data_IF_529835060335
#
_entry.id   IF_529835060335
#
_cell.length_a   1.000
_cell.length_b   1.000
_cell.length_c   1.000
_cell.angle_alpha   90.00
_cell.angle_beta   90.00
_cell.angle_gamma   90.00
#
_symmetry.space_group_name_H-M   'P 1'
#
loop_
_entity.id
_entity.type
_entity.pdbx_description
1 polymer ?
#
# COMPACT_ATOMS: atom_id res chain seq x y z
N UNK A 1 -11.97 -13.99 8.07
CA UNK A 1 -13.57 -13.64 7.34
C UNK A 1 -13.38 -12.68 7.24
N UNK A 2 -13.38 -11.82 5.51
CA UNK A 2 -13.05 -10.76 4.94
C UNK A 2 -13.90 -9.11 6.15
N UNK A 3 -13.13 -8.44 6.07
CA UNK A 3 -13.63 -7.25 7.02
C UNK A 3 -14.61 -6.51 6.02
N UNK A 4 -15.35 -5.34 6.64
CA UNK A 4 -16.29 -4.35 5.89
C UNK A 4 -15.58 -3.51 4.77
N UNK A 5 -14.63 -3.46 5.17
CA UNK A 5 -13.66 -2.16 4.26
C UNK A 5 -13.22 -3.24 2.76
N UNK A 6 -12.79 -4.36 3.23
CA UNK A 6 -12.25 -5.60 2.08
C UNK A 6 -13.57 -5.74 1.20
N UNK A 7 -15.11 -5.94 1.90
CA UNK A 7 -16.12 -5.97 0.61
C UNK A 7 -16.29 -5.00 -0.02
N UNK A 8 -16.46 -3.80 0.43
CA UNK A 8 -16.55 -2.31 -0.12
C UNK A 8 -15.86 -2.31 -1.01
N UNK A 9 -14.30 -2.22 -0.48
CA UNK A 9 -13.16 -1.88 -1.66
C UNK A 9 -13.62 -3.06 -2.80
N UNK A 10 -13.67 -3.87 -2.68
CA UNK A 10 -13.79 -5.34 -3.74
C UNK A 10 -15.49 -4.85 -4.81
N UNK A 11 -15.84 -4.41 -3.97
CA UNK A 11 -17.41 -3.97 -4.32
C UNK A 11 -17.34 -2.39 -5.26
N UNK A 12 -16.71 -1.73 -4.85
CA UNK A 12 -16.03 -0.89 -5.23
C UNK A 12 -15.89 -1.07 -6.49
N UNK A 13 -14.44 -1.62 -6.44
CA UNK A 13 -13.68 -1.36 -7.72
C UNK A 13 -13.87 -2.68 -8.78
N UNK A 14 -15.06 -3.50 -8.13
CA UNK A 14 -16.11 -4.50 -9.07
C UNK A 14 -17.36 -3.59 -9.95
N UNK A 15 -17.51 -2.50 -9.57
CA UNK A 15 -18.37 -1.03 -9.95
C UNK A 15 -18.33 -0.77 -11.14
N UNK A 16 -19.43 -0.23 -11.92
CA UNK A 16 -19.19 0.53 -12.99
C UNK A 16 -18.05 1.83 -12.82
N UNK A 17 -17.56 2.38 -11.66
CA UNK A 17 -16.69 3.62 -11.35
C UNK A 17 -15.45 3.07 -12.29
N UNK A 18 -15.12 3.75 -13.08
CA UNK A 18 -13.97 4.13 -13.91
C UNK A 18 -13.02 4.49 -12.86
N UNK A 19 -13.19 5.43 -11.99
CA UNK A 19 -11.73 5.66 -11.10
C UNK A 19 -12.59 5.60 -9.66
N UNK A 20 -11.26 5.01 -8.88
CA UNK A 20 -11.51 4.76 -7.09
C UNK A 20 -10.46 4.75 -6.52
N UNK A 21 -10.83 5.47 -5.14
CA UNK A 21 -9.75 6.13 -4.26
C UNK A 21 -10.09 4.83 -3.23
N UNK A 22 -9.21 4.11 -2.70
CA UNK A 22 -9.26 2.78 -1.51
C UNK A 22 -8.88 3.88 -0.19
N UNK A 23 -8.64 4.09 0.69
CA UNK A 23 -7.91 4.83 1.94
C UNK A 23 -8.45 3.95 3.31
N UNK A 24 -7.51 3.08 3.70
CA UNK A 24 -7.44 2.38 5.18
C UNK A 24 -6.09 2.17 5.63
N UNK A 25 -5.92 2.38 6.88
CA UNK A 25 -4.63 1.74 8.09
C UNK A 25 -3.65 0.86 6.93
N UNK A 26 -2.54 0.77 7.23
CA UNK A 26 -1.56 0.12 7.09
C UNK A 26 -2.18 -1.18 7.98
N UNK A 27 -1.72 -2.20 7.46
CA UNK A 27 -2.12 -3.80 7.80
C UNK A 27 -3.64 -4.05 7.55
N UNK A 28 -4.50 -3.56 6.88
CA UNK A 28 -5.91 -3.47 6.56
C UNK A 28 -5.98 -4.91 5.85
N UNK A 29 -4.98 -5.19 5.38
CA UNK A 29 -4.98 -6.23 3.96
C UNK A 29 -4.96 -5.72 2.52
N UNK A 30 -4.82 -4.81 2.31
CA UNK A 30 -5.55 -3.65 1.23
C UNK A 30 -4.36 -4.49 0.06
N UNK A 31 -3.13 -4.49 0.44
CA UNK A 31 -1.92 -4.77 -0.98
C UNK A 31 -2.80 -6.58 -1.36
N UNK A 32 -2.64 -7.40 -0.44
CA UNK A 32 -3.22 -8.51 -0.72
C UNK A 32 -4.72 -9.20 -1.19
N UNK A 33 -5.69 -8.32 -1.04
CA UNK A 33 -7.13 -7.77 -1.55
C UNK A 33 -7.10 -7.26 -3.24
N UNK A 34 -6.15 -5.64 -3.01
CA UNK A 34 -6.19 -5.43 -4.48
C UNK A 34 -5.08 -6.53 -5.72
N UNK A 35 -4.29 -7.13 -5.12
CA UNK A 35 -3.28 -8.09 -5.91
C UNK A 35 -4.93 -9.36 -6.85
N UNK A 36 -5.36 -10.06 -5.87
CA UNK A 36 -6.50 -10.77 -5.59
C UNK A 36 -7.58 -10.23 -7.04
N UNK A 37 -8.07 -9.13 -6.31
CA UNK A 37 -9.23 -8.36 -7.20
C UNK A 37 -8.50 -7.98 -8.60
N UNK A 38 -7.09 -7.49 -8.74
CA UNK A 38 -6.28 -7.13 -10.24
C UNK A 38 -5.98 -8.79 -10.94
N UNK A 39 -6.24 -9.49 -10.43
CA UNK A 39 -6.05 -11.05 -11.23
C UNK A 39 -7.50 -11.46 -11.73
N UNK A 40 -8.23 -11.39 -10.70
CA UNK A 40 -9.81 -11.77 -11.16
C UNK A 40 -10.44 -11.10 -12.23
N UNK A 41 -10.12 -9.58 -11.82
CA UNK A 41 -10.75 -8.92 -13.18
C UNK A 41 -9.91 -8.72 -14.61
N UNK A 42 -8.37 -9.13 -14.31
CA UNK A 42 -7.75 -9.56 -15.55
C UNK A 42 -8.33 -10.76 -16.24
N UNK A 43 -8.65 -11.91 -15.22
CA UNK A 43 -9.23 -13.22 -16.04
C UNK A 43 -10.47 -12.82 -16.24
N UNK A 44 -11.24 -11.93 -16.38
CA UNK A 44 -12.96 -11.98 -16.20
C UNK A 44 -13.63 -10.94 -16.86
N UNK A 45 -12.82 -9.90 -17.51
CA UNK A 45 -12.83 -8.60 -18.12
C UNK A 45 -12.25 -9.09 -19.45
N UNK A 46 -12.09 -7.93 -19.93
CA UNK A 46 -11.27 -7.46 -21.52
C UNK A 46 -10.14 -6.75 -21.58
N UNK A 47 -10.25 -6.60 -20.36
CA UNK A 47 -8.48 -6.11 -19.62
C UNK A 47 -7.74 -6.78 -20.50
N UNK A 48 -6.86 -6.47 -21.37
CA UNK A 48 -5.48 -6.50 -21.88
C UNK A 48 -4.13 -6.61 -21.17
N UNK A 49 -4.19 -4.99 -20.45
CA UNK A 49 -2.57 -4.55 -20.57
C UNK A 49 -3.48 -3.90 -18.72
N UNK A 50 -3.23 -4.13 -18.20
CA UNK A 50 -3.31 -3.89 -16.57
C UNK A 50 -1.59 -3.12 -16.19
N UNK A 51 -1.57 -1.85 -15.29
CA UNK A 51 0.03 -1.70 -14.58
C UNK A 51 -0.57 -0.89 -13.39
N UNK A 52 0.61 -2.07 -12.40
CA UNK A 52 0.36 -1.77 -11.16
C UNK A 52 1.90 -0.83 -10.39
N UNK A 53 1.47 0.33 -10.08
CA UNK A 53 2.86 0.89 -9.70
C UNK A 53 2.96 0.76 -8.29
N UNK A 54 3.86 1.37 -8.43
CA UNK A 54 4.71 0.83 -6.65
C UNK A 54 5.83 1.99 -6.38
N UNK A 55 5.94 2.63 -5.21
CA UNK A 55 6.82 3.80 -4.94
C UNK A 55 8.13 3.50 -5.14
N UNK A 56 8.53 2.15 -4.88
CA UNK A 56 9.73 1.30 -4.38
C UNK A 56 10.30 0.01 -5.45
N UNK A 57 11.31 -0.23 -5.86
CA UNK A 57 11.84 -1.22 -6.68
C UNK A 57 11.76 -2.36 -5.52
N UNK A 58 12.03 -2.94 -4.23
CA UNK A 58 12.23 -3.56 -3.78
C UNK A 58 10.34 -3.52 -3.18
N UNK A 59 9.40 -2.59 -3.34
CA UNK A 59 7.85 -3.39 -3.14
C UNK A 59 7.79 -3.60 -4.49
N UNK A 60 7.84 -3.39 -5.87
CA UNK A 60 7.70 -4.05 -7.21
C UNK A 60 8.03 -5.35 -7.26
N UNK A 61 9.25 -5.41 -6.81
CA UNK A 61 9.88 -7.09 -6.46
C UNK A 61 8.99 -8.07 -5.84
N UNK A 62 8.34 -7.81 -4.50
CA UNK A 62 7.27 -8.37 -3.65
C UNK A 62 6.30 -8.30 -4.40
N UNK A 63 5.49 -7.24 -4.98
CA UNK A 63 4.35 -7.73 -5.65
C UNK A 63 4.20 -8.30 -6.98
N UNK A 64 5.27 -8.14 -7.66
CA UNK A 64 5.35 -9.15 -8.68
C UNK A 64 5.93 -11.01 -8.47
N UNK A 65 6.43 -10.99 -7.21
CA UNK A 65 6.57 -12.29 -6.69
C UNK A 65 5.01 -12.75 -6.03
N UNK A 66 4.34 -11.97 -5.24
CA UNK A 66 3.07 -12.13 -5.12
C UNK A 66 2.08 -12.61 -5.92
N UNK A 67 2.06 -11.72 -7.08
CA UNK A 67 1.51 -12.11 -7.82
C UNK A 67 1.59 -13.43 -8.85
N UNK A 68 3.21 -13.79 -9.11
CA UNK A 68 3.35 -14.76 -9.48
C UNK A 68 2.69 -15.85 -8.97
N UNK A 69 2.79 -15.80 -7.77
CA UNK A 69 2.34 -16.85 -6.81
C UNK A 69 0.97 -17.03 -6.80
N UNK A 70 0.42 -16.13 -7.21
CA UNK A 70 -1.24 -15.75 -6.90
C UNK A 70 -2.14 -16.64 -8.30
N UNK A 71 -0.89 -17.05 -9.40
CA UNK A 71 -1.18 -17.10 -10.59
C UNK A 71 -0.46 -18.11 -11.14
N UNK A 72 -0.09 -19.08 -10.57
CA UNK A 72 0.74 -20.27 -10.02
C UNK A 72 -0.21 -21.16 -11.54
N UNK A 73 -1.35 -20.84 -11.84
CA UNK A 73 -1.90 -22.31 -12.83
C UNK A 73 -2.16 -21.29 -13.50
N UNK A 74 -2.51 -20.25 -13.98
CA UNK A 74 -2.84 -19.33 -15.35
C UNK A 74 -1.76 -19.01 -16.31
N UNK A 75 -1.57 -20.04 -17.44
CA UNK A 75 -0.37 -19.26 -18.33
C UNK A 75 -1.02 -18.14 -19.56
N UNK A 76 -2.33 -17.69 -18.95
CA UNK A 76 -2.89 -16.57 -19.89
C UNK A 76 -2.31 -15.07 -19.53
N UNK A 77 -1.85 -15.02 -18.27
CA UNK A 77 -1.56 -13.82 -17.98
C UNK A 77 -0.08 -14.02 -17.35
N UNK A 78 1.18 -13.10 -18.53
CA UNK A 78 2.05 -12.50 -18.00
C UNK A 78 2.45 -10.75 -16.98
N UNK A 79 2.88 -11.75 -15.78
CA UNK A 79 3.39 -10.76 -15.22
C UNK A 79 4.95 -10.65 -15.10
N UNK A 80 5.14 -9.52 -15.56
CA UNK A 80 6.53 -8.85 -15.66
C UNK A 80 7.15 -7.23 -14.82
N UNK A 81 8.11 -7.07 -14.13
CA UNK A 81 8.28 -5.97 -13.80
C UNK A 81 9.86 -5.15 -14.50
N UNK A 82 9.93 -5.67 -15.95
CA UNK A 82 10.73 -5.11 -17.40
C UNK A 82 9.48 -4.74 -17.87
N UNK A 83 9.79 -3.24 -18.47
CA UNK A 83 9.25 -2.57 -19.59
C UNK A 83 9.76 -3.09 -20.68
N UNK A 84 8.76 -4.47 -21.27
CA UNK A 84 9.24 -4.88 -22.15
C UNK A 84 7.89 -4.89 -23.44
N UNK A 85 8.35 -4.10 -24.75
CA UNK A 85 7.56 -4.00 -25.65
C UNK A 85 7.03 -5.27 -26.35
N UNK A 86 7.74 -6.25 -26.14
CA UNK A 86 7.24 -7.17 -26.83
C UNK A 86 6.43 -7.93 -26.07
N UNK A 87 6.24 -7.85 -24.51
CA UNK A 87 5.00 -8.18 -24.06
C UNK A 87 3.79 -7.87 -23.88
N UNK A 88 4.11 -6.31 -24.38
CA UNK A 88 2.97 -5.31 -24.39
C UNK A 88 1.97 -5.79 -25.78
N UNK A 89 2.89 -5.52 -27.26
CA UNK A 89 2.72 -6.19 -28.65
C UNK A 89 2.06 -7.65 -28.56
N UNK A 90 2.58 -8.47 -27.49
CA UNK A 90 1.92 -9.94 -27.49
C UNK A 90 0.82 -10.13 -27.03
N UNK A 91 0.61 -9.08 -26.18
CA UNK A 91 -0.90 -9.09 -25.33
C UNK A 91 -2.13 -8.29 -26.20
N UNK A 92 -1.49 -7.21 -26.46
CA UNK A 92 -2.67 -6.60 -27.08
C UNK A 92 -2.74 -7.01 -29.04
N UNK A 93 -2.41 -7.56 -29.08
CA UNK A 93 -2.07 -8.60 -30.79
C UNK A 93 -3.12 -9.96 -30.68
N UNK A 94 -2.17 -10.93 -29.49
CA UNK A 94 -2.71 -12.19 -29.10
C UNK A 94 -3.96 -12.34 -27.99
N UNK A 95 -4.08 -13.55 -26.99
CA UNK A 95 -4.86 -13.82 -26.73
C UNK A 95 -4.08 -14.17 -25.14
N UNK A 96 -3.11 -13.68 -25.10
CA UNK A 96 -2.34 -13.45 -23.42
C UNK A 96 -2.63 -11.53 -23.04
N UNK A 97 -2.52 -11.81 -21.73
CA UNK A 97 -3.13 -10.58 -20.93
C UNK A 97 -1.36 -10.48 -20.03
N UNK A 98 -1.55 -9.17 -20.07
CA UNK A 98 -0.24 -8.49 -18.76
C UNK A 98 -0.62 -7.76 -18.05
N UNK A 99 0.54 -8.25 -16.64
CA UNK A 99 0.42 -7.28 -15.60
C UNK A 99 1.50 -6.97 -15.55
N UNK A 100 1.70 -5.50 -15.74
CA UNK A 100 3.16 -4.80 -15.52
C UNK A 100 3.17 -4.03 -14.34
N UNK A 101 4.11 -4.44 -13.12
CA UNK A 101 4.47 -4.29 -11.63
C UNK A 101 6.05 -3.22 -11.88
N UNK A 102 5.34 -1.79 -12.03
CA UNK A 102 6.36 -0.79 -12.34
C UNK A 102 6.65 0.25 -11.13
N UNK A 103 7.67 0.90 -10.91
CA UNK A 103 7.87 2.30 -10.24
C UNK A 103 7.20 3.69 -11.45
N UNK A 104 7.08 4.82 -11.34
CA UNK A 104 6.59 6.05 -12.24
C UNK A 104 7.95 5.76 -13.22
N UNK A 105 8.79 5.54 -12.56
CA UNK A 105 9.93 6.08 -13.72
C UNK A 105 9.95 4.65 -14.66
N UNK A 106 9.42 3.28 -14.42
CA UNK A 106 9.27 2.54 -15.33
C UNK A 106 8.50 3.01 -16.72
N UNK A 107 7.68 2.87 -15.80
CA UNK A 107 5.98 3.33 -16.27
C UNK A 107 6.26 4.55 -17.43
N UNK A 108 6.55 5.39 -17.29
CA UNK A 108 7.44 6.58 -17.97
C UNK A 108 8.10 6.15 -18.81
N UNK A 109 9.36 5.18 -18.94
CA UNK A 109 10.11 4.65 -19.78
C UNK A 109 9.11 3.77 -21.08
N UNK A 110 8.42 3.29 -20.41
CA UNK A 110 7.33 2.38 -21.84
C UNK A 110 6.76 3.04 -21.94
N UNK A 111 5.77 4.15 -21.66
CA UNK A 111 5.86 5.54 -22.44
C UNK A 111 6.04 5.72 -23.44
N UNK A 112 7.37 6.30 -23.03
CA UNK A 112 8.30 6.52 -24.24
C UNK A 112 8.46 5.85 -25.38
N UNK A 113 9.05 4.66 -24.98
CA UNK A 113 9.10 3.33 -25.83
C UNK A 113 8.17 3.37 -27.18
N UNK A 114 6.94 3.20 -26.73
CA UNK A 114 5.59 2.84 -27.07
C UNK A 114 4.78 4.22 -28.10
N UNK A 115 4.92 5.51 -27.23
CA UNK A 115 4.33 6.25 -27.50
C UNK A 115 3.20 6.54 -27.88
N UNK A 116 2.56 6.90 -29.17
CA UNK A 116 0.49 7.38 -29.17
C UNK A 116 0.25 5.43 -29.19
N UNK A 117 1.25 4.71 -29.04
CA UNK A 117 0.67 3.15 -29.07
C UNK A 117 0.69 2.93 -28.10
N UNK A 118 0.75 3.16 -26.73
CA UNK A 118 1.00 2.83 -25.47
C UNK A 118 -0.62 2.94 -25.28
N UNK A 119 -1.62 2.28 -24.60
CA UNK A 119 -2.62 2.21 -23.82
C UNK A 119 -2.73 0.83 -22.71
N UNK A 120 -3.31 1.58 -21.78
CA UNK A 120 -3.43 0.42 -20.20
C UNK A 120 -4.71 0.46 -19.90
N UNK A 121 -5.64 -0.48 -19.84
CA UNK A 121 -7.12 -0.45 -19.24
C UNK A 121 -7.09 -0.64 -18.18
N UNK A 122 -6.47 -1.16 -17.25
CA UNK A 122 -6.39 -0.70 -15.68
C UNK A 122 -5.36 0.02 -15.30
N UNK A 123 -5.30 0.86 -14.45
CA UNK A 123 -4.26 1.19 -13.90
C UNK A 123 -4.34 1.26 -12.28
N UNK A 124 -3.32 0.73 -11.40
CA UNK A 124 -3.22 0.81 -9.84
C UNK A 124 -2.17 1.23 -9.34
N UNK A 125 -2.25 2.51 -8.23
CA UNK A 125 -1.55 2.98 -8.12
C UNK A 125 -1.80 3.05 -6.21
N UNK A 126 -0.62 2.45 -5.69
CA UNK A 126 -0.24 1.85 -4.74
C UNK A 126 0.40 3.24 -4.12
N UNK A 127 0.43 3.52 -2.70
CA UNK A 127 0.80 4.48 -1.57
C UNK A 127 0.20 5.90 -2.86
N UNK A 128 -0.58 6.10 -3.36
CA UNK A 128 -1.01 7.17 -3.76
C UNK A 128 -1.14 8.78 -3.41
N UNK A 129 -0.86 8.52 -2.06
CA UNK A 129 -0.52 9.78 -0.91
C UNK A 129 0.83 10.53 -1.58
N UNK A 130 1.76 9.32 -2.24
CA UNK A 130 3.24 10.35 -2.57
C UNK A 130 3.07 10.88 -3.60
N UNK A 131 2.01 10.81 -4.35
CA UNK A 131 1.34 11.63 -5.89
C UNK A 131 1.81 13.12 -5.65
N UNK A 132 1.35 13.56 -4.49
CA UNK A 132 1.53 15.48 -4.33
C UNK A 132 3.24 15.73 -3.99
N UNK A 133 3.87 14.45 -3.61
CA UNK A 133 5.30 14.57 -2.61
C UNK A 133 6.81 15.02 -3.75
N UNK A 134 7.13 15.82 -4.31
CA UNK A 134 8.24 16.24 -4.97
C UNK A 134 8.55 15.79 -6.74
N UNK A 135 9.35 16.25 -7.40
CA UNK A 135 10.03 15.42 -8.53
C UNK A 135 9.42 14.29 -9.26
N UNK A 136 9.11 13.64 -8.21
CA UNK A 136 8.42 11.82 -8.58
C UNK A 136 6.94 11.94 -8.60
N UNK A 137 6.25 12.76 -7.81
CA UNK A 137 4.68 13.64 -8.01
C UNK A 137 4.41 14.00 -9.39
N UNK A 138 4.94 14.68 -10.27
CA UNK A 138 4.92 15.65 -11.61
C UNK A 138 4.98 14.03 -12.15
N UNK A 139 6.10 13.26 -12.24
CA UNK A 139 6.35 12.15 -13.18
C UNK A 139 5.25 11.28 -13.32
N UNK A 140 4.79 10.86 -12.23
CA UNK A 140 3.80 10.08 -11.96
C UNK A 140 2.32 10.85 -12.45
N UNK A 141 2.26 12.06 -12.11
CA UNK A 141 0.92 12.44 -12.67
C UNK A 141 1.00 12.73 -14.05
N UNK A 142 2.25 13.31 -14.84
CA UNK A 142 2.33 12.98 -16.08
C UNK A 142 2.11 11.85 -16.98
N UNK A 143 2.72 11.03 -16.14
CA UNK A 143 2.40 9.13 -16.56
C UNK A 143 0.72 9.14 -17.11
N UNK A 144 0.12 9.05 -15.54
CA UNK A 144 -1.08 8.82 -15.34
C UNK A 144 -1.70 9.65 -16.92
N UNK A 145 -1.63 10.95 -17.04
CA UNK A 145 -2.30 11.77 -17.62
C UNK A 145 -2.29 11.53 -18.94
N UNK A 146 -0.91 10.86 -20.00
CA UNK A 146 -0.78 10.42 -20.88
C UNK A 146 -1.88 9.06 -21.12
N UNK A 147 -1.53 8.29 -20.18
CA UNK A 147 -2.50 6.80 -20.33
C UNK A 147 -3.98 7.34 -19.95
N UNK A 148 -4.66 8.54 -19.61
CA UNK A 148 -5.76 8.24 -19.88
C UNK A 148 -6.11 8.79 -20.63
N UNK A 149 -5.56 9.66 -21.21
CA UNK A 149 -5.64 10.25 -22.81
C UNK A 149 -5.94 9.32 -23.91
N UNK A 150 -4.72 8.50 -23.74
CA UNK A 150 -4.54 7.44 -24.81
C UNK A 150 -6.32 6.62 -24.82
N UNK A 151 -6.39 6.20 -23.36
CA UNK A 151 -7.67 5.50 -23.30
C UNK A 151 -8.50 5.89 -21.91
N UNK A 152 -9.31 6.64 -22.39
CA UNK A 152 -10.64 7.71 -21.42
C UNK A 152 -11.20 6.64 -20.75
N UNK A 153 -11.28 5.71 -21.10
CA UNK A 153 -12.42 4.49 -20.70
C UNK A 153 -11.15 3.16 -19.58
N UNK A 154 -10.03 4.05 -19.59
CA UNK A 154 -8.96 3.42 -18.31
C UNK A 154 -10.07 3.42 -17.19
N UNK A 155 -9.61 2.36 -16.49
CA UNK A 155 -10.06 1.78 -14.96
C UNK A 155 -9.07 2.53 -14.10
N UNK A 156 -8.84 3.34 -12.71
CA UNK A 156 -7.57 3.80 -12.49
C UNK A 156 -8.50 3.35 -10.79
N UNK A 157 -7.45 2.91 -10.11
CA UNK A 157 -7.42 2.46 -8.79
C UNK A 157 -6.54 2.69 -8.03
N UNK A 158 -6.72 4.05 -6.87
CA UNK A 158 -5.65 4.57 -5.99
C UNK A 158 -5.88 3.60 -4.87
N UNK A 159 -4.76 3.02 -4.41
CA UNK A 159 -4.37 2.83 -3.00
C UNK A 159 -3.54 3.60 -2.31
N UNK A 160 -4.15 3.83 -0.95
CA UNK A 160 -3.42 4.66 0.40
C UNK A 160 -3.25 3.91 1.39
N UNK A 161 -2.46 4.72 2.26
CA UNK A 161 -2.99 4.13 3.93
C UNK A 161 -3.92 5.28 4.05
N UNK A 162 -4.47 5.67 5.57
CA UNK A 162 -5.47 6.67 5.71
C UNK A 162 -5.05 7.92 5.57
N UNK A 163 -5.97 8.71 4.55
CA UNK A 163 -5.62 10.03 4.53
C UNK A 163 -7.18 10.85 4.91
N UNK A 164 -6.65 12.03 5.03
CA UNK A 164 -7.66 13.04 5.57
C UNK A 164 -8.81 13.18 4.46
N UNK A 165 -8.00 13.23 3.15
CA UNK A 165 -8.76 13.50 2.26
C UNK A 165 -8.82 12.70 0.62
N UNK A 166 -9.02 10.79 0.84
CA UNK A 166 -9.21 10.41 0.21
C UNK A 166 -9.63 10.85 -1.55
N UNK A 167 -10.42 11.32 -1.73
CA UNK A 167 -11.14 12.15 -2.84
C UNK A 167 -10.30 13.13 -3.69
N UNK A 168 -9.67 14.10 -3.09
CA UNK A 168 -7.99 14.77 -3.88
C UNK A 168 -7.70 13.55 -4.88
N UNK A 169 -7.01 12.75 -4.58
CA UNK A 169 -6.86 11.69 -5.70
C UNK A 169 -7.66 11.69 -6.94
N UNK A 170 -9.22 11.52 -6.94
CA UNK A 170 -10.06 11.63 -8.40
C UNK A 170 -10.57 13.13 -8.79
N UNK A 171 -9.81 14.14 -8.09
CA UNK A 171 -9.97 15.21 -8.52
C UNK A 171 -9.53 15.91 -10.24
N UNK A 172 -8.59 15.15 -10.63
CA UNK A 172 -8.27 14.47 -12.06
C UNK A 172 -8.51 13.86 -12.74
N UNK A 173 -9.97 13.20 -12.70
CA UNK A 173 -10.44 12.16 -13.17
C UNK A 173 -11.38 12.91 -14.53
N UNK A 174 -11.84 12.70 -15.42
CA UNK A 174 -12.38 13.25 -16.52
C UNK A 174 -14.09 13.20 -15.89
N UNK A 175 -14.45 14.59 -16.31
CA UNK A 175 -15.34 14.53 -15.74
C UNK A 175 -16.43 13.89 -16.05
N UNK A 176 -16.72 13.06 -17.01
CA UNK A 176 -17.52 12.01 -17.23
C UNK A 176 -17.89 11.27 -16.87
N UNK A 177 -16.09 10.73 -16.03
CA UNK A 177 -16.21 9.11 -15.67
C UNK A 177 -16.51 9.31 -14.15
N UNK A 178 -17.54 7.97 -13.86
CA UNK A 178 -17.79 7.86 -12.64
C UNK A 178 -17.04 7.36 -11.69
N UNK A 179 -17.25 8.23 -10.24
CA UNK A 179 -15.92 7.67 -9.28
C UNK A 179 -16.16 7.96 -8.01
N UNK A 180 -15.56 6.91 -7.42
CA UNK A 180 -15.68 6.35 -5.81
C UNK A 180 -14.81 5.75 -4.79
N UNK A 181 -15.19 6.65 -3.93
CA UNK A 181 -14.07 6.85 -2.63
C UNK A 181 -14.67 5.45 -1.81
N UNK A 182 -13.53 4.74 -1.43
CA UNK A 182 -13.78 3.94 -0.17
C UNK A 182 -12.71 4.01 1.03
N UNK A 183 -13.37 4.63 2.08
CA UNK A 183 -12.49 4.98 3.59
C UNK A 183 -12.85 4.43 4.33
N UNK A 184 -11.80 3.89 5.41
CA UNK A 184 -11.96 3.44 6.56
C UNK A 184 -11.18 4.00 7.64
N UNK A 185 -11.50 4.66 9.26
CA UNK A 185 -10.25 4.48 9.62
C UNK A 185 -9.94 3.77 10.76
N UNK A 186 -10.93 2.91 10.85
CA UNK A 186 -10.42 1.18 11.31
C UNK A 186 -9.38 0.13 11.52
N UNK A 187 -8.74 0.54 12.02
CA UNK A 187 -7.41 -0.35 12.12
C UNK A 187 -7.73 -1.79 12.31
N UNK A 188 -7.51 -2.81 11.36
CA UNK A 188 -7.55 -4.22 11.63
C UNK A 188 -6.93 -4.46 12.57
N UNK A 189 -6.01 -4.15 13.20
CA UNK A 189 -4.56 -4.82 13.80
C UNK A 189 -5.00 -3.53 15.00
N UNK A 190 -5.50 -4.06 16.52
CA UNK A 190 -5.19 -2.87 17.83
C UNK A 190 -3.74 -2.83 17.80
N UNK A 191 -3.82 -1.51 17.89
CA UNK A 191 -2.18 -0.95 17.99
C UNK A 191 -2.51 0.15 19.86
N UNK A 192 -1.95 -0.55 20.42
CA UNK A 192 -1.74 -0.07 21.62
C UNK A 192 -0.76 0.79 21.91
N UNK A 193 -0.29 1.99 21.94
CA UNK A 193 0.97 2.56 22.25
C UNK A 193 0.98 2.72 23.36
N UNK A 194 1.96 2.13 24.01
CA UNK A 194 2.68 2.05 25.50
C UNK A 194 3.48 3.35 25.41
N UNK A 195 3.40 4.40 26.23
CA UNK A 195 4.28 5.40 27.07
C UNK A 195 4.94 4.77 28.32
N UNK A 196 6.58 3.99 28.30
CA UNK A 196 7.24 3.99 29.41
C UNK A 196 8.18 4.98 29.94
N UNK A 197 7.66 5.77 30.93
CA UNK A 197 8.82 6.17 31.58
C UNK A 197 9.07 5.95 33.26
N UNK A 198 10.81 6.21 33.17
CA UNK A 198 11.01 6.13 34.86
C UNK A 198 10.77 6.55 35.64
N UNK A 199 10.77 6.40 36.31
CA UNK A 199 9.86 6.53 37.81
C UNK A 199 11.10 7.63 38.80
N UNK A 200 10.96 8.90 38.80
CA UNK A 200 12.17 9.64 39.67
C UNK A 200 12.71 9.11 40.79
N UNK A 201 14.09 8.90 40.44
CA UNK A 201 14.51 8.23 42.07
C UNK A 201 14.76 6.72 42.28
N UNK A 202 13.80 6.32 41.11
CA UNK A 202 13.64 4.66 41.71
C UNK A 202 13.69 4.06 40.00
N UNK A 203 14.99 3.39 39.69
CA UNK A 203 15.61 3.36 38.72
C UNK A 203 15.18 1.82 37.94
N UNK A 204 14.29 0.84 38.89
CA UNK A 204 13.77 0.11 38.21
C UNK A 204 12.14 0.04 38.59
N UNK A 205 11.77 0.89 38.47
CA UNK A 205 9.79 0.94 38.52
C UNK A 205 10.01 1.92 37.33
N UNK A 206 9.24 1.96 36.53
CA UNK A 206 8.26 2.62 35.35
C UNK A 206 7.15 3.02 35.33
N UNK A 207 6.58 3.96 35.00
CA UNK A 207 5.20 4.39 34.59
C UNK A 207 4.58 3.63 33.11
N UNK A 208 3.41 3.15 32.84
CA UNK A 208 3.14 2.58 31.92
C UNK A 208 1.70 3.18 31.47
N UNK A 209 1.53 4.61 30.97
CA UNK A 209 0.54 4.84 30.56
C UNK A 209 -0.12 4.04 28.72
N UNK A 210 -1.25 4.02 28.51
CA UNK A 210 -1.72 3.43 27.40
C UNK A 210 -2.02 5.14 26.77
N UNK A 211 -1.48 5.32 25.63
CA UNK A 211 -1.91 6.46 24.69
C UNK A 211 -3.37 5.96 23.84
N UNK A 212 -4.48 6.71 24.22
CA UNK A 212 -5.55 6.48 23.64
C UNK A 212 -6.06 7.82 23.02
N UNK A 213 -6.45 8.37 21.70
CA UNK A 213 -6.53 10.11 21.66
C UNK A 213 -5.53 11.06 21.62
N UNK A 214 -5.82 11.87 22.69
CA UNK A 214 -5.13 13.10 23.08
C UNK A 214 -4.94 12.58 24.70
N UNK A 215 -5.26 11.93 24.99
CA UNK A 215 -4.91 11.58 26.70
C UNK A 215 -4.61 10.19 26.84
N UNK A 216 -2.97 9.84 27.26
CA UNK A 216 -2.86 8.82 28.31
C UNK A 216 -3.47 8.48 29.20
N UNK A 217 -3.53 7.21 28.95
CA UNK A 217 -4.53 6.53 30.44
C UNK A 217 -3.66 5.88 31.25
N UNK A 218 -3.66 6.20 32.60
CA UNK A 218 -2.37 5.30 33.13
C UNK A 218 -2.85 3.63 33.47
N UNK A 219 -1.95 3.01 33.37
CA UNK A 219 -1.93 1.38 33.16
C UNK A 219 -1.37 1.01 34.41
N UNK A 220 -0.54 1.78 35.05
CA UNK A 220 0.47 1.46 36.36
C UNK A 220 1.87 1.53 36.57
N UNK A 221 2.39 0.90 37.14
CA UNK A 221 3.80 0.74 37.53
C UNK A 221 4.35 -0.79 37.63
N UNK A 222 5.42 -0.87 36.22
CA UNK A 222 6.44 -2.00 36.03
C UNK A 222 7.34 -1.87 36.75
N UNK A 223 7.71 -2.98 37.76
CA UNK A 223 8.72 -2.98 38.59
C UNK A 223 9.56 -4.40 38.02
N UNK A 224 10.99 -3.79 37.42
CA UNK A 224 12.23 -4.76 36.99
C UNK A 224 12.67 -5.26 38.35
N UNK A 225 13.08 -6.12 37.94
CA UNK A 225 14.11 -7.39 38.54
C UNK A 225 15.31 -6.80 39.01
N UNK A 226 15.89 -6.71 37.92
CA UNK A 226 17.52 -6.17 37.47
C UNK A 226 17.22 -4.65 37.44
N UNK A 227 18.29 -3.84 37.39
CA UNK A 227 18.66 -2.62 37.05
C UNK A 227 19.20 -2.82 35.46
N UNK A 228 18.50 -3.02 34.88
CA UNK A 228 19.37 -3.14 33.26
C UNK A 228 20.62 -1.81 32.98
N UNK A 229 21.37 -2.18 32.20
CA UNK A 229 22.46 -1.62 31.86
C UNK A 229 22.84 -0.97 30.58
N UNK A 230 22.68 0.06 30.64
CA UNK A 230 22.14 1.12 29.20
C UNK A 230 20.52 0.95 29.13
N UNK A 231 20.61 1.94 27.77
CA UNK A 231 19.41 2.52 27.36
C UNK A 231 18.51 1.22 27.12
N UNK A 232 18.95 0.87 25.62
CA UNK A 232 18.96 -0.27 24.84
C UNK A 232 18.25 -1.81 25.80
N UNK A 233 18.90 -2.33 26.87
CA UNK A 233 18.49 -3.09 27.48
C UNK A 233 16.86 -2.98 28.15
N UNK A 234 17.32 -1.60 28.68
CA UNK A 234 15.73 -0.97 29.17
C UNK A 234 14.77 -1.30 28.87
N UNK A 235 15.17 -0.61 27.28
CA UNK A 235 13.71 -0.83 26.21
C UNK A 235 13.59 -2.36 25.76
N UNK A 236 14.45 -3.52 25.52
CA UNK A 236 14.22 -4.92 25.79
C UNK A 236 13.29 -5.21 27.01
N UNK A 237 13.54 -5.00 28.12
CA UNK A 237 12.94 -5.41 28.91
C UNK A 237 12.00 -4.91 29.66
N UNK A 238 11.52 -3.37 28.90
CA UNK A 238 10.29 -2.52 28.77
C UNK A 238 9.30 -3.45 27.59
N UNK A 239 9.53 -4.13 26.69
CA UNK A 239 8.78 -4.49 25.36
C UNK A 239 8.74 -5.56 25.54
N UNK A 240 9.44 -6.44 25.85
CA UNK A 240 9.21 -7.85 26.30
C UNK A 240 7.86 -8.01 27.94
N UNK A 241 8.07 -7.11 28.89
CA UNK A 241 7.04 -7.35 30.06
C UNK A 241 5.78 -6.55 29.43
N UNK A 242 5.63 -5.77 28.49
CA UNK A 242 4.51 -5.01 28.02
C UNK A 242 4.19 -5.69 26.71
N UNK A 243 4.58 -6.15 26.06
CA UNK A 243 4.24 -6.89 24.97
C UNK A 243 3.41 -8.01 25.06
N UNK A 244 2.84 -8.58 25.72
CA UNK A 244 2.05 -9.73 26.09
C UNK A 244 2.13 -11.19 24.88
N UNK A 245 1.26 -11.30 24.27
CA UNK A 245 1.23 -12.44 23.56
C UNK A 245 1.12 -11.69 21.96
N UNK A 246 0.92 -10.50 21.68
CA UNK A 246 1.11 -9.71 20.60
C UNK A 246 2.68 -9.30 19.82
N UNK A 247 2.55 -8.88 18.52
CA UNK A 247 4.03 -8.18 18.03
C UNK A 247 4.03 -7.08 19.13
N UNK A 248 5.58 -7.15 18.98
CA UNK A 248 6.23 -5.50 20.14
C UNK A 248 7.19 -4.88 19.15
N UNK A 249 6.34 -3.15 18.83
CA UNK A 249 7.36 -2.49 18.27
C UNK A 249 7.97 -1.72 18.87
N UNK A 250 9.40 -1.51 18.76
CA UNK A 250 10.27 -0.79 19.96
C UNK A 250 10.69 0.39 18.77
N UNK A 251 10.14 1.59 19.19
CA UNK A 251 10.79 2.97 18.30
C UNK A 251 12.56 3.12 19.26
N UNK A 252 13.25 3.39 18.11
CA UNK A 252 14.42 3.98 18.07
C UNK A 252 14.91 5.20 17.72
N UNK A 253 16.06 6.04 18.17
CA UNK A 253 16.01 7.11 17.18
C UNK A 253 17.50 7.30 16.57
N UNK A 254 17.78 6.07 16.06
CA UNK A 254 18.63 5.64 14.82
C UNK A 254 18.92 4.41 14.59
N UNK A 255 19.04 4.18 13.31
CA UNK A 255 19.31 2.44 12.85
C UNK A 255 21.13 2.24 14.15
N UNK A 256 21.63 2.50 14.45
CA UNK A 256 22.73 2.22 15.44
C UNK A 256 22.02 1.70 16.85
N UNK A 257 20.62 2.37 17.08
CA UNK A 257 20.21 2.04 18.66
C UNK A 257 19.44 0.59 17.93
N UNK A 258 19.35 -0.08 17.01
CA UNK A 258 17.76 -0.75 16.36
C UNK A 258 18.71 -2.29 16.01
N UNK A 259 19.79 -1.88 15.77
CA UNK A 259 21.07 -2.92 15.04
C UNK A 259 21.42 -3.83 16.67
N UNK A 260 21.67 -3.13 17.88
CA UNK A 260 22.25 -4.30 18.97
C UNK A 260 20.65 -4.55 19.83
#
# INVERSE_FOLDING_TARGET
GVNDFQKELWAGASSGAGWLSASAPTASGKTYLVLQWLLDHVRTSKTKIAVYLAPTRALVSEIELSLKELCQSDTGIEITSLPLTEVYFSSTTGDKKAVFVFTQERLHLLVNLLGEDFSVDLLIVDEAHKIGDNQRGVILQDAIERVSRQNPMMKVVFVSPSTQNPGELLEDAPNDMPKTSVNTDMPTVLQNVILAEQVPRKPKEWSLDLVWGDSPIPLGTLKLSNKPAGLKKRLAFIAAAAGGRGGTLVYCNGAAEAED
#
